data_IF_091847466876
#
_entry.id   IF_091847466876
#
_cell.length_a   1.000
_cell.length_b   1.000
_cell.length_c   1.000
_cell.angle_alpha   90.00
_cell.angle_beta   90.00
_cell.angle_gamma   90.00
#
_symmetry.space_group_name_H-M   'P 1'
#
loop_
_entity.id
_entity.type
_entity.pdbx_description
1 polymer ?
#
# COMPACT_ATOMS: atom_id res chain seq x y z
N UNK A 1 12.39 4.58 -24.66
CA UNK A 1 11.43 3.72 -23.94
C UNK A 1 11.90 4.02 -22.72
N UNK A 2 10.68 3.90 -21.52
CA UNK A 2 11.07 4.42 -20.12
C UNK A 2 11.34 3.02 -19.64
N UNK A 3 12.18 3.15 -18.62
CA UNK A 3 12.71 2.08 -17.59
C UNK A 3 11.30 1.42 -16.78
N UNK A 4 10.74 0.20 -16.95
CA UNK A 4 9.77 -0.20 -16.21
C UNK A 4 9.96 -0.55 -15.61
N UNK A 5 9.94 -0.18 -13.98
CA UNK A 5 9.45 -0.31 -12.76
C UNK A 5 8.38 -1.32 -12.62
N UNK A 6 8.99 -2.69 -12.85
CA UNK A 6 8.48 -3.76 -12.21
C UNK A 6 8.20 -4.15 -10.81
N UNK A 7 6.86 -4.50 -10.44
CA UNK A 7 6.87 -4.67 -9.01
C UNK A 7 7.48 -6.07 -8.83
N UNK A 8 7.24 -7.49 -9.76
CA UNK A 8 8.14 -8.48 -9.71
C UNK A 8 9.81 -8.39 -8.94
N UNK A 9 10.73 -7.99 -9.84
CA UNK A 9 11.83 -8.45 -9.07
C UNK A 9 11.74 -7.29 -7.54
N UNK A 10 11.14 -6.54 -7.60
CA UNK A 10 11.03 -6.16 -6.08
C UNK A 10 10.84 -7.24 -4.59
N UNK A 11 9.52 -7.21 -5.18
CA UNK A 11 8.61 -8.66 -4.51
C UNK A 11 9.81 -9.96 -4.23
N UNK A 12 10.48 -10.28 -5.53
CA UNK A 12 11.40 -11.79 -5.22
C UNK A 12 12.88 -11.07 -4.56
N UNK A 13 13.35 -9.63 -4.23
CA UNK A 13 14.16 -9.04 -3.49
C UNK A 13 14.06 -9.41 -2.33
N UNK A 14 12.50 -8.72 -1.73
CA UNK A 14 11.98 -8.55 -0.65
C UNK A 14 11.71 -9.89 0.25
N UNK A 15 11.32 -11.19 -1.13
CA UNK A 15 11.23 -12.55 -0.40
C UNK A 15 12.67 -13.18 0.19
N UNK A 16 13.42 -12.70 -0.34
CA UNK A 16 14.98 -13.14 -0.13
C UNK A 16 15.03 -13.10 1.63
N UNK A 17 14.98 -11.94 1.69
CA UNK A 17 15.01 -10.78 3.43
C UNK A 17 13.92 -11.46 4.44
N UNK A 18 12.80 -11.87 3.99
CA UNK A 18 11.25 -12.14 4.81
C UNK A 18 11.75 -13.46 5.10
N UNK A 19 12.14 -14.43 3.94
CA UNK A 19 12.58 -16.16 4.74
C UNK A 19 13.28 -16.08 6.15
N UNK A 20 14.61 -15.35 5.53
CA UNK A 20 15.57 -15.73 6.28
C UNK A 20 15.25 -15.21 7.59
N UNK A 21 14.23 -14.04 7.80
CA UNK A 21 14.03 -13.29 9.15
C UNK A 21 12.74 -14.60 9.75
N UNK A 22 11.86 -14.71 9.21
CA UNK A 22 10.90 -15.80 9.22
C UNK A 22 11.51 -17.40 9.90
N UNK A 23 12.80 -17.75 9.36
CA UNK A 23 13.20 -18.87 10.07
C UNK A 23 14.21 -18.86 11.15
N UNK A 24 14.12 -17.30 10.96
CA UNK A 24 15.47 -17.04 13.15
C UNK A 24 14.04 -16.70 13.92
N UNK A 25 12.81 -16.32 13.64
CA UNK A 25 11.67 -16.20 14.30
C UNK A 25 11.39 -17.48 14.70
N UNK A 26 11.13 -18.14 14.03
CA UNK A 26 10.25 -20.04 14.20
C UNK A 26 11.61 -20.66 14.61
N UNK A 27 12.91 -20.43 15.08
CA UNK A 27 13.97 -20.79 15.85
C UNK A 27 14.19 -20.18 17.13
N UNK A 28 13.27 -19.30 17.24
CA UNK A 28 13.04 -18.77 18.49
C UNK A 28 11.95 -19.36 19.00
N UNK A 29 11.08 -20.48 18.43
CA UNK A 29 9.71 -20.13 18.68
C UNK A 29 8.42 -19.39 18.59
N UNK A 30 8.97 -18.45 17.42
CA UNK A 30 7.48 -17.31 17.21
C UNK A 30 7.25 -17.62 15.54
N UNK A 31 6.30 -17.82 15.56
CA UNK A 31 5.19 -18.32 14.43
C UNK A 31 4.56 -17.21 13.92
N UNK A 32 5.17 -16.31 12.88
CA UNK A 32 4.49 -15.23 12.62
C UNK A 32 3.05 -15.41 11.87
N UNK A 33 1.97 -14.56 12.70
CA UNK A 33 0.67 -15.42 12.14
C UNK A 33 0.11 -13.87 11.50
N UNK A 34 -0.97 -14.00 10.89
CA UNK A 34 -1.21 -12.68 9.84
C UNK A 34 -3.22 -13.16 10.08
N UNK A 35 -3.74 -12.48 11.24
CA UNK A 35 -4.67 -12.32 11.23
C UNK A 35 -5.61 -11.80 10.09
N UNK A 36 -6.86 -12.42 9.45
CA UNK A 36 -7.16 -11.81 8.00
C UNK A 36 -8.80 -12.25 8.70
N UNK A 37 -9.37 -10.33 8.75
CA UNK A 37 -10.77 -10.35 9.00
C UNK A 37 -11.54 -9.56 7.88
N UNK A 38 -12.76 -10.65 7.52
CA UNK A 38 -13.75 -10.19 6.47
C UNK A 38 -15.03 -9.99 7.03
N UNK A 39 -15.98 -9.66 6.22
CA UNK A 39 -17.04 -9.58 6.08
C UNK A 39 -17.97 -10.87 5.49
N UNK A 40 -18.60 -11.35 5.37
CA UNK A 40 -19.65 -12.04 4.10
C UNK A 40 -18.63 -12.52 3.18
N UNK A 41 -19.13 -12.59 2.26
CA UNK A 41 -18.72 -13.66 1.07
C UNK A 41 -18.22 -12.50 0.00
N UNK A 42 -17.89 -11.07 0.08
CA UNK A 42 -17.59 -10.41 -1.11
C UNK A 42 -16.50 -10.61 -1.94
N UNK A 43 -17.12 -10.73 -3.60
CA UNK A 43 -15.78 -11.44 -4.49
C UNK A 43 -14.73 -10.83 -4.50
N UNK A 44 -14.25 -9.47 -4.18
CA UNK A 44 -13.07 -8.78 -4.29
C UNK A 44 -12.28 -9.05 -2.81
N UNK A 45 -12.84 -9.15 -1.76
CA UNK A 45 -12.42 -9.77 -0.66
C UNK A 45 -11.93 -11.25 -0.23
N UNK A 46 -12.64 -11.98 -1.11
CA UNK A 46 -11.89 -13.30 -1.58
C UNK A 46 -10.84 -13.34 -2.63
N UNK A 47 -11.16 -12.74 -3.56
CA UNK A 47 -9.98 -13.18 -4.26
C UNK A 47 -8.47 -12.30 -3.83
N UNK A 48 -8.78 -10.94 -2.69
CA UNK A 48 -7.82 -10.84 -1.80
C UNK A 48 -7.09 -11.34 -0.88
N UNK A 49 -8.05 -11.93 -0.08
CA UNK A 49 -7.65 -12.92 0.80
C UNK A 49 -6.93 -14.42 0.03
N UNK A 50 -7.26 -14.94 -0.74
CA UNK A 50 -6.55 -15.83 -1.58
C UNK A 50 -5.52 -15.16 -1.79
N UNK A 51 -5.20 -14.20 -2.61
CA UNK A 51 -3.97 -13.65 -2.98
C UNK A 51 -2.97 -13.86 -1.27
N UNK A 52 -3.57 -13.00 -0.80
CA UNK A 52 -2.95 -13.06 1.16
C UNK A 52 -2.26 -14.22 1.17
N UNK A 53 -3.06 -15.29 1.76
CA UNK A 53 -3.08 -16.27 1.85
C UNK A 53 -1.49 -17.00 1.11
N UNK A 54 -2.11 -17.08 -0.61
CA UNK A 54 -1.20 -17.76 -1.08
C UNK A 54 0.77 -16.81 -1.09
N UNK A 55 0.37 -15.56 -0.38
CA UNK A 55 1.68 -15.04 -0.67
C UNK A 55 2.55 -15.42 0.79
N UNK A 56 1.34 -15.75 2.05
CA UNK A 56 2.12 -15.69 2.99
C UNK A 56 2.18 -17.12 3.41
N UNK A 57 1.70 -18.21 3.01
CA UNK A 57 2.31 -19.47 2.43
C UNK A 57 3.64 -19.60 1.91
N UNK A 58 3.65 -18.74 0.86
CA UNK A 58 4.91 -18.87 -0.44
C UNK A 58 6.31 -17.77 0.34
N UNK A 59 6.00 -17.55 1.57
CA UNK A 59 7.33 -17.07 2.70
C UNK A 59 7.11 -17.88 3.72
N UNK A 60 6.57 -19.03 4.35
CA UNK A 60 6.09 -19.65 5.61
C UNK A 60 5.28 -18.69 6.94
N UNK A 61 4.46 -17.96 6.41
CA UNK A 61 3.92 -17.30 7.13
C UNK A 61 2.40 -17.66 7.83
N UNK A 62 2.05 -18.13 8.99
CA UNK A 62 0.48 -18.57 9.14
C UNK A 62 -0.09 -17.43 8.93
N UNK A 63 -1.26 -17.96 8.65
CA UNK A 63 -2.84 -16.81 8.81
C UNK A 63 -4.05 -17.59 9.54
N UNK A 64 -5.01 -16.80 9.90
CA UNK A 64 -5.60 -17.48 10.59
C UNK A 64 -7.00 -16.34 10.50
N UNK A 65 -8.02 -17.07 9.64
CA UNK A 65 -8.92 -16.55 9.25
C UNK A 65 -9.90 -16.14 10.42
N UNK A 66 -10.59 -14.39 10.25
CA UNK A 66 -12.01 -14.38 11.51
C UNK A 66 -12.77 -13.65 10.12
N UNK A 67 -13.94 -15.09 9.98
CA UNK A 67 -15.53 -14.26 9.23
C UNK A 67 -16.42 -13.91 9.92
N UNK A 68 -16.76 -12.69 10.13
CA UNK A 68 -17.60 -12.54 10.58
C UNK A 68 -19.53 -12.82 9.63
N UNK A 69 -20.24 -12.75 9.69
CA UNK A 69 -21.68 -12.53 9.05
C UNK A 69 -21.67 -11.27 8.54
N UNK A 70 -22.35 -11.13 7.36
CA UNK A 70 -22.41 -9.19 6.50
C UNK A 70 -22.94 -8.57 7.47
N UNK A 71 -24.34 -8.93 8.03
CA UNK A 71 -24.55 -8.44 8.72
C UNK A 71 -24.51 -8.74 10.57
N UNK A 72 -23.24 -9.30 10.56
CA UNK A 72 -22.81 -8.22 11.88
C UNK A 72 -22.95 -7.41 12.60
N UNK A 73 -23.40 -7.53 13.83
CA UNK A 73 -23.48 -6.46 14.63
C UNK A 73 -21.89 -5.49 14.69
N UNK A 74 -22.06 -4.19 15.20
CA UNK A 74 -20.38 -3.41 15.14
C UNK A 74 -19.81 -3.81 16.68
N UNK A 75 -20.34 -3.95 17.82
CA UNK A 75 -19.89 -5.30 19.18
C UNK A 75 -19.43 -6.55 18.68
N UNK A 76 -19.59 -7.55 17.55
CA UNK A 76 -19.45 -8.38 17.23
C UNK A 76 -17.97 -8.62 16.48
N UNK A 77 -18.06 -7.37 15.87
CA UNK A 77 -16.78 -6.73 14.91
C UNK A 77 -15.58 -6.23 15.74
N UNK A 78 -16.28 -5.62 17.16
CA UNK A 78 -15.39 -4.83 17.92
C UNK A 78 -14.75 -5.97 18.79
N UNK A 79 -15.44 -6.97 19.31
CA UNK A 79 -15.29 -8.03 19.97
C UNK A 79 -14.18 -8.91 19.66
N UNK A 80 -13.84 -9.28 18.02
CA UNK A 80 -13.33 -9.80 17.16
C UNK A 80 -11.33 -9.31 17.54
N UNK A 81 -11.82 -7.92 16.67
CA UNK A 81 -10.89 -7.19 17.09
C UNK A 81 -10.05 -6.71 18.35
N UNK A 82 -10.99 -6.73 19.58
CA UNK A 82 -10.20 -6.93 20.77
C UNK A 82 -9.37 -8.48 21.28
N UNK A 83 -9.98 -9.63 20.99
CA UNK A 83 -9.78 -11.14 20.67
C UNK A 83 -8.21 -10.65 19.95
N UNK A 84 -8.35 -10.01 18.58
CA UNK A 84 -7.08 -10.30 18.06
C UNK A 84 -5.82 -9.41 18.78
N UNK A 85 -6.24 -8.34 19.61
CA UNK A 85 -5.41 -7.46 20.24
C UNK A 85 -4.51 -8.43 21.35
N UNK A 86 -5.15 -9.46 21.97
CA UNK A 86 -5.19 -10.15 23.29
C UNK A 86 -4.38 -11.07 22.55
N UNK A 87 -4.72 -11.62 21.77
CA UNK A 87 -3.83 -12.76 20.89
C UNK A 87 -2.24 -12.80 20.58
N UNK A 88 -1.62 -12.99 21.79
CA UNK A 88 -0.03 -13.07 21.46
C UNK A 88 0.62 -14.24 20.39
N UNK A 89 -0.38 -14.78 19.66
CA UNK A 89 -0.01 -15.59 18.48
C UNK A 89 0.09 -14.74 17.49
N UNK A 90 -0.74 -13.64 17.22
CA UNK A 90 -1.31 -13.00 16.17
C UNK A 90 -0.83 -11.95 16.06
N UNK A 91 0.12 -11.30 15.00
CA UNK A 91 1.31 -10.52 15.23
C UNK A 91 1.29 -9.40 14.26
N UNK A 92 0.00 -9.44 13.45
CA UNK A 92 -0.79 -8.44 12.70
C UNK A 92 -2.19 -9.04 11.98
N UNK A 93 -2.75 -7.82 11.43
CA UNK A 93 -4.49 -7.64 11.49
C UNK A 93 -4.39 -7.47 9.95
N UNK A 94 -4.48 -7.96 9.01
CA UNK A 94 -5.63 -7.16 7.91
C UNK A 94 -6.76 -7.41 7.78
N UNK A 95 -7.84 -5.82 8.29
CA UNK A 95 -8.86 -6.27 7.49
C UNK A 95 -9.61 -5.39 6.45
N UNK A 96 -10.51 -6.66 6.05
CA UNK A 96 -11.13 -6.10 4.54
C UNK A 96 -11.98 -4.63 4.58
N UNK A 97 -11.60 -4.29 3.69
CA UNK A 97 -12.38 -2.64 3.59
C UNK A 97 -13.17 -2.20 2.14
N UNK A 98 -13.83 -1.99 2.38
CA UNK A 98 -14.61 -1.03 3.02
C UNK A 98 -15.52 -2.04 3.49
N UNK A 99 -16.09 -1.63 5.18
CA UNK A 99 -17.07 -2.22 5.88
C UNK A 99 -18.44 -2.02 5.61
N UNK A 100 -19.67 -2.81 5.81
CA UNK A 100 -20.99 -2.86 5.54
C UNK A 100 -20.86 -0.81 6.01
N UNK A 101 -21.46 -0.28 5.62
CA UNK A 101 -22.23 1.41 5.28
C UNK A 101 -23.20 1.49 7.00
N UNK A 102 -23.62 0.13 7.59
CA UNK A 102 -23.95 0.42 8.73
C UNK A 102 -23.31 0.35 10.14
N UNK A 103 -21.91 0.28 9.72
CA UNK A 103 -21.30 -0.23 10.87
C UNK A 103 -19.81 1.42 11.09
N UNK A 104 -19.50 1.63 12.00
CA UNK A 104 -18.76 3.25 12.32
C UNK A 104 -17.27 2.21 11.40
N UNK A 105 -16.65 2.34 10.64
CA UNK A 105 -15.88 1.77 10.02
C UNK A 105 -14.01 2.51 10.25
N UNK A 106 -14.37 3.57 10.49
CA UNK A 106 -13.34 4.54 11.42
C UNK A 106 -13.33 4.74 12.90
N UNK A 107 -14.17 4.52 13.24
CA UNK A 107 -14.20 3.60 15.03
C UNK A 107 -13.44 1.94 15.21
N UNK A 108 -13.95 1.41 14.27
CA UNK A 108 -13.35 -0.20 14.29
C UNK A 108 -11.75 -0.24 13.67
N UNK A 109 -11.06 0.75 12.98
CA UNK A 109 -10.08 0.72 12.84
C UNK A 109 -9.07 1.50 14.03
N UNK A 110 -9.73 2.34 14.80
CA UNK A 110 -8.47 2.68 15.34
C UNK A 110 -8.80 1.74 16.88
N UNK A 111 -9.67 0.92 16.87
CA UNK A 111 -9.18 -0.02 18.07
C UNK A 111 -8.77 -0.93 17.81
N UNK A 112 -7.90 -1.18 16.40
CA UNK A 112 -6.79 -2.06 16.50
C UNK A 112 -5.65 -1.61 16.69
N UNK A 113 -4.81 -2.24 17.90
CA UNK A 113 -3.53 -2.07 18.18
C UNK A 113 -2.16 -1.57 16.97
N UNK A 114 -1.73 -0.36 17.37
CA UNK A 114 -0.82 -0.07 16.55
C UNK A 114 0.28 -0.89 16.16
N UNK A 115 0.55 -2.00 16.93
CA UNK A 115 1.88 -2.76 16.65
C UNK A 115 0.66 -4.24 15.91
N UNK A 116 -0.20 -4.28 16.01
CA UNK A 116 -0.92 -5.02 14.89
C UNK A 116 -1.78 -4.77 13.52
N UNK A 117 -1.61 -2.98 13.76
CA UNK A 117 -2.10 -2.23 12.18
C UNK A 117 -1.07 -2.48 11.11
N UNK A 118 -0.89 -4.23 10.64
CA UNK A 118 0.24 -3.96 9.41
C UNK A 118 -0.29 -3.72 8.08
N UNK A 119 -1.72 -2.69 8.25
CA UNK A 119 -1.92 -2.25 7.06
C UNK A 119 -2.22 -0.38 7.27
N UNK A 120 -1.98 0.08 8.38
CA UNK A 120 -1.87 1.15 8.85
C UNK A 120 -2.89 2.26 8.79
N UNK A 121 -4.03 1.59 9.28
CA UNK A 121 -5.18 2.27 9.31
C UNK A 121 -5.71 2.79 9.94
N UNK A 122 -5.54 2.67 11.69
CA UNK A 122 -5.39 3.63 12.25
C UNK A 122 -5.21 4.71 12.52
N UNK A 123 -5.45 5.93 13.51
CA UNK A 123 -5.42 7.13 13.69
C UNK A 123 -3.84 6.93 14.24
N UNK A 124 -3.28 6.41 15.03
CA UNK A 124 -2.74 5.56 15.81
C UNK A 124 -1.08 5.97 14.66
N UNK A 125 -1.54 4.65 13.90
CA UNK A 125 -0.58 4.63 12.56
C UNK A 125 0.24 5.41 11.77
N UNK A 126 -1.16 6.42 11.28
CA UNK A 126 -0.94 7.83 10.11
C UNK A 126 -0.39 8.26 10.98
N UNK A 127 -0.68 8.64 12.70
CA UNK A 127 0.30 9.87 13.41
C UNK A 127 1.86 9.45 13.11
N UNK A 128 2.11 7.93 13.28
CA UNK A 128 3.17 7.78 13.00
C UNK A 128 3.87 7.95 12.00
N UNK A 129 3.42 8.20 10.78
CA UNK A 129 3.58 7.89 9.50
C UNK A 129 4.12 10.06 9.53
N UNK A 130 3.44 10.99 10.27
CA UNK A 130 3.77 11.99 10.27
C UNK A 130 4.56 12.74 11.32
N UNK A 131 4.75 11.92 12.41
CA UNK A 131 6.03 12.27 13.21
C UNK A 131 7.05 11.75 13.44
N UNK A 132 7.27 10.66 12.33
CA UNK A 132 8.87 9.74 12.00
C UNK A 132 9.18 8.78 13.59
N UNK A 133 7.33 8.41 13.93
CA UNK A 133 7.87 7.21 15.23
C UNK A 133 7.58 5.93 14.59
N UNK A 134 7.73 5.11 15.53
CA UNK A 134 7.74 3.94 15.24
C UNK A 134 6.63 2.83 15.91
N UNK A 135 6.05 3.63 16.24
CA UNK A 135 4.31 3.18 16.82
C UNK A 135 3.51 2.96 15.98
N UNK A 136 3.96 1.71 15.46
CA UNK A 136 2.88 1.54 14.30
C UNK A 136 3.60 0.91 12.69
N UNK A 137 2.77 0.77 11.80
CA UNK A 137 2.87 1.07 10.32
C UNK A 137 2.55 2.05 9.25
N UNK A 138 3.31 1.93 8.46
CA UNK A 138 2.84 2.87 7.40
C UNK A 138 1.90 2.01 6.73
N UNK A 139 0.86 2.98 5.76
CA UNK A 139 -0.15 2.13 4.53
C UNK A 139 0.77 1.95 3.86
N UNK A 140 0.28 -0.18 3.44
CA UNK A 140 1.28 -0.96 2.85
C UNK A 140 0.98 0.01 1.34
N UNK A 141 0.44 0.41 0.29
CA UNK A 141 0.31 0.85 -0.63
C UNK A 141 1.36 2.56 -0.57
N UNK A 142 1.78 2.75 0.14
CA UNK A 142 2.23 3.74 0.52
C UNK A 142 3.61 3.46 0.44
N UNK A 143 4.12 2.92 1.04
CA UNK A 143 5.27 1.86 1.63
C UNK A 143 5.58 1.30 0.91
N UNK A 144 4.51 0.35 -0.43
CA UNK A 144 5.28 -0.02 -1.52
C UNK A 144 5.95 1.07 -2.64
N UNK A 145 5.37 1.96 -2.84
CA UNK A 145 5.68 3.58 -3.61
C UNK A 145 7.16 3.16 -2.86
N UNK A 146 7.81 3.33 -1.87
CA UNK A 146 8.93 3.47 -1.22
C UNK A 146 9.86 2.49 -1.95
N UNK A 147 9.58 1.15 -1.51
CA UNK A 147 10.10 0.06 -1.54
C UNK A 147 10.78 -0.09 -3.44
N UNK A 148 9.91 0.60 -4.47
CA UNK A 148 10.01 0.66 -5.77
C UNK A 148 11.25 1.54 -6.15
N UNK A 149 11.09 2.66 -5.23
CA UNK A 149 12.03 3.54 -5.52
C UNK A 149 13.43 3.13 -5.06
N UNK A 150 13.59 2.66 -3.99
CA UNK A 150 14.62 2.19 -3.11
C UNK A 150 15.10 1.20 -3.88
N UNK A 151 14.42 0.26 -4.36
CA UNK A 151 14.93 -1.21 -4.94
C UNK A 151 15.53 -0.69 -6.39
N UNK A 152 14.99 -0.05 -7.15
CA UNK A 152 15.44 0.77 -8.60
C UNK A 152 16.53 1.61 -8.20
N UNK A 153 16.77 2.26 -6.86
CA UNK A 153 17.63 3.59 -6.53
C UNK A 153 17.37 4.80 -6.85
N UNK A 154 15.97 4.77 -7.15
CA UNK A 154 15.69 6.71 -7.54
C UNK A 154 16.13 7.08 -6.80
N UNK A 155 17.04 8.48 -7.21
CA UNK A 155 17.26 9.54 -5.65
C UNK A 155 15.98 9.93 -5.54
N UNK A 156 16.44 10.57 -4.07
CA UNK A 156 14.78 11.17 -3.50
C UNK A 156 16.17 12.46 -2.66
N UNK A 157 17.13 12.41 -2.24
CA UNK A 157 17.31 13.42 -1.53
C UNK A 157 17.38 14.83 -2.44
N UNK A 158 17.14 16.10 -2.23
CA UNK A 158 16.64 17.05 -2.71
C UNK A 158 15.87 16.99 -4.21
N UNK A 159 15.04 16.06 -4.26
CA UNK A 159 14.60 15.89 -5.69
C UNK A 159 12.74 16.26 -5.11
N UNK A 160 12.40 17.03 -6.19
CA UNK A 160 11.07 16.96 -5.99
C UNK A 160 10.11 16.52 -6.68
N UNK A 161 9.09 16.05 -5.58
CA UNK A 161 8.14 15.15 -5.67
C UNK A 161 6.80 15.28 -6.13
N UNK A 162 6.23 15.84 -6.87
CA UNK A 162 4.43 15.80 -6.77
C UNK A 162 4.04 14.39 -6.82
N UNK A 163 3.02 14.51 -5.92
CA UNK A 163 2.06 13.60 -5.80
C UNK A 163 0.54 14.03 -5.54
N UNK A 164 0.01 13.34 -6.92
CA UNK A 164 -1.60 13.64 -7.33
C UNK A 164 -2.64 12.74 -6.19
N UNK A 165 -3.01 13.33 -5.50
CA UNK A 165 -3.73 12.39 -4.59
C UNK A 165 -3.76 13.17 -3.27
N UNK A 166 -4.66 12.90 -2.44
CA UNK A 166 -4.46 13.02 -0.88
C UNK A 166 -5.07 12.40 0.16
N UNK A 167 -5.44 11.02 -0.56
CA UNK A 167 -5.94 10.37 0.28
C UNK A 167 -5.11 9.47 1.80
N UNK A 168 -5.37 9.34 3.01
CA UNK A 168 -5.04 8.87 3.86
C UNK A 168 -4.58 7.44 3.86
N UNK A 169 -4.85 6.73 3.14
CA UNK A 169 -4.32 5.01 2.18
C UNK A 169 -2.90 5.34 1.80
N UNK A 170 -2.85 6.54 0.34
CA UNK A 170 -1.50 6.88 -0.18
C UNK A 170 -0.85 7.74 -0.80
N UNK A 171 -1.73 9.00 -0.85
CA UNK A 171 -1.16 10.65 -0.75
C UNK A 171 -0.61 11.23 0.59
N UNK A 172 -1.21 11.87 0.94
CA UNK A 172 -0.59 12.12 2.36
C UNK A 172 0.43 11.00 3.24
N UNK A 173 0.05 9.64 3.49
CA UNK A 173 1.22 9.11 3.80
C UNK A 173 2.78 8.76 2.89
N UNK A 174 2.29 8.65 1.52
CA UNK A 174 3.84 8.67 0.53
C UNK A 174 4.36 9.78 0.96
N UNK A 175 3.47 10.82 0.91
CA UNK A 175 4.25 12.68 0.77
C UNK A 175 5.28 12.76 2.21
N UNK A 176 4.76 12.07 3.23
CA UNK A 176 5.39 12.05 4.89
C UNK A 176 6.58 11.11 4.94
N UNK A 177 6.61 10.05 4.01
CA UNK A 177 7.81 9.41 3.79
C UNK A 177 8.67 9.57 3.01
N UNK A 178 8.62 10.58 1.62
CA UNK A 178 9.53 11.28 1.29
C UNK A 178 9.75 12.39 1.46
N UNK A 179 9.36 13.19 2.20
CA UNK A 179 10.00 14.15 3.46
C UNK A 179 10.99 13.72 4.43
N UNK A 180 10.77 12.69 4.77
CA UNK A 180 11.58 12.15 5.49
C UNK A 180 12.77 11.35 5.00
N UNK A 181 13.18 11.23 3.67
CA UNK A 181 13.90 10.75 3.13
C UNK A 181 14.40 12.15 1.80
N UNK A 182 14.09 13.13 2.43
CA UNK A 182 14.86 14.70 2.32
C UNK A 182 14.42 14.77 0.86
N UNK A 183 13.20 14.18 0.24
CA UNK A 183 12.98 14.66 -0.99
C UNK A 183 11.76 16.06 -0.64
N UNK A 184 11.65 16.99 -1.69
CA UNK A 184 10.72 18.45 -1.14
C UNK A 184 9.59 17.74 -1.66
N UNK A 185 7.98 18.19 -1.73
CA UNK A 185 6.54 17.21 -1.92
C UNK A 185 6.01 18.45 -2.03
N UNK A 186 5.25 17.93 -3.27
CA UNK A 186 4.27 19.05 -3.58
C UNK A 186 2.77 18.20 -3.50
N UNK A 187 1.36 18.19 -2.68
CA UNK A 187 0.70 17.47 -2.60
C UNK A 187 -0.50 18.29 -3.67
N UNK A 188 -1.06 17.42 -4.78
CA UNK A 188 -2.25 17.79 -5.81
C UNK A 188 -3.27 16.82 -5.42
N UNK A 189 -4.36 17.57 -5.66
CA UNK A 189 -6.07 17.37 -5.89
C UNK A 189 -6.54 17.94 -6.82
N UNK A 190 -7.62 17.27 -6.96
CA UNK A 190 -8.80 18.24 -7.69
C UNK A 190 -8.99 19.43 -7.76
N UNK A 191 -8.55 20.27 -7.17
CA UNK A 191 -8.96 21.56 -6.89
C UNK A 191 -7.22 22.47 -7.38
N UNK A 192 -6.50 21.53 -7.61
CA UNK A 192 -5.15 22.17 -7.62
C UNK A 192 -5.13 22.79 -9.51
N UNK A 193 -4.46 24.23 -9.10
CA UNK A 193 -4.77 24.99 -10.24
C UNK A 193 -3.32 24.36 -10.96
N UNK A 194 -4.00 24.67 -12.34
CA UNK A 194 -2.16 24.60 -13.19
C UNK A 194 -1.54 22.74 -13.15
N UNK A 195 -2.36 21.86 -12.59
CA UNK A 195 -1.72 20.53 -12.56
C UNK A 195 -0.56 20.28 -13.38
N UNK A 196 -1.05 20.31 -15.18
CA UNK A 196 0.06 19.78 -15.79
C UNK A 196 1.87 20.30 -15.61
N UNK A 197 1.45 21.92 -15.37
CA UNK A 197 2.43 22.44 -15.28
C UNK A 197 3.25 21.68 -13.88
N UNK A 198 2.80 21.96 -13.03
CA UNK A 198 3.66 21.35 -11.70
C UNK A 198 3.78 20.27 -12.13
N UNK A 199 3.12 19.50 -12.44
CA UNK A 199 3.72 18.13 -12.82
C UNK A 199 5.36 17.81 -13.48
N UNK A 200 4.91 18.58 -14.09
CA UNK A 200 6.33 18.47 -15.40
C UNK A 200 7.38 19.85 -14.82
N UNK A 201 7.38 20.14 -13.42
CA UNK A 201 8.85 20.52 -12.86
C UNK A 201 9.32 19.57 -11.87
N UNK A 202 8.65 18.66 -12.04
CA UNK A 202 9.02 17.37 -10.29
C UNK A 202 9.82 16.45 -11.50
N UNK A 203 10.58 16.14 -10.76
CA UNK A 203 11.84 14.94 -10.78
C UNK A 203 11.10 13.52 -10.65
N UNK A 204 9.81 13.70 -10.06
CA UNK A 204 9.45 11.95 -9.72
C UNK A 204 7.36 12.58 -9.60
N UNK A 205 6.94 11.83 -10.03
CA UNK A 205 5.39 11.87 -9.74
C UNK A 205 4.95 10.70 -10.12
N UNK A 206 3.99 11.04 -9.17
CA UNK A 206 3.61 9.59 -7.88
C UNK A 206 1.81 9.95 -8.29
N UNK A 207 1.00 9.47 -9.22
CA UNK A 207 -0.15 9.08 -9.72
C UNK A 207 -0.88 8.53 -8.91
N UNK A 208 -2.17 8.87 -7.70
CA UNK A 208 -3.25 7.85 -7.19
C UNK A 208 -4.22 8.66 -6.66
N UNK A 209 -4.87 8.85 -7.80
CA UNK A 209 -6.63 9.13 -7.81
C UNK A 209 -7.82 8.52 -8.15
N UNK A 210 -7.01 6.93 -8.72
CA UNK A 210 -8.57 6.27 -9.02
C UNK A 210 -9.20 6.58 -10.12
N UNK A 211 -8.61 6.96 -10.64
CA UNK A 211 -9.75 7.15 -12.45
C UNK A 211 -8.52 6.89 -13.65
N UNK A 212 -9.13 5.72 -14.41
CA UNK A 212 -8.61 5.02 -15.44
C UNK A 212 -8.21 6.32 -16.37
N UNK A 213 -6.85 6.36 -16.66
CA UNK A 213 -6.31 7.09 -17.95
C UNK A 213 -6.56 8.38 -17.30
N UNK A 214 -6.33 8.95 -16.15
CA UNK A 214 -7.07 10.60 -15.87
C UNK A 214 -5.25 11.32 -16.30
N UNK A 215 -4.20 10.78 -16.59
CA UNK A 215 -3.29 11.43 -16.80
C UNK A 215 -2.82 11.53 -17.85
N UNK A 216 -2.34 11.88 -19.29
CA UNK A 216 -2.37 11.63 -20.67
C UNK A 216 -0.82 12.67 -20.48
N UNK A 217 0.13 12.63 -21.37
CA UNK A 217 1.33 13.27 -21.55
C UNK A 217 2.03 14.92 -22.17
N UNK A 218 0.86 15.56 -21.44
CA UNK A 218 0.60 16.95 -21.12
C UNK A 218 1.09 17.15 -20.02
N UNK A 219 0.90 16.32 -18.59
CA UNK A 219 1.15 16.30 -17.27
C UNK A 219 2.65 16.03 -17.44
N UNK A 220 3.31 15.22 -18.20
CA UNK A 220 5.02 14.93 -18.08
C UNK A 220 6.06 15.39 -18.71
N UNK A 221 7.01 14.83 -18.71
CA UNK A 221 8.40 15.16 -19.43
C UNK A 221 9.17 13.91 -19.88
N UNK A 222 10.14 14.41 -20.33
CA UNK A 222 11.77 13.59 -20.70
C UNK A 222 12.03 14.08 -19.30
N UNK A 223 13.21 12.89 -18.30
CA UNK A 223 13.62 12.93 -16.98
C UNK A 223 13.45 12.57 -16.03
N UNK A 224 11.39 12.37 -16.06
CA UNK A 224 11.02 12.05 -15.46
C UNK A 224 10.88 10.19 -14.42
N UNK A 225 10.50 10.14 -13.45
CA UNK A 225 10.44 9.05 -12.85
C UNK A 225 8.44 8.91 -12.58
N UNK A 226 7.59 8.06 -12.91
CA UNK A 226 6.64 7.91 -12.75
C UNK A 226 5.94 6.82 -12.22
N UNK A 227 5.28 6.91 -11.10
CA UNK A 227 4.95 5.99 -10.17
C UNK A 227 3.36 6.08 -10.33
N UNK A 228 2.30 5.50 -11.37
CA UNK A 228 1.35 4.94 -11.02
C UNK A 228 0.35 3.77 -10.43
N UNK A 229 -0.11 4.57 -9.06
CA UNK A 229 -0.78 3.45 -7.94
C UNK A 229 -1.95 3.64 -8.44
N UNK A 230 -2.77 3.86 -9.50
CA UNK A 230 -4.36 3.34 -9.77
C UNK A 230 -4.53 2.08 -9.72
N UNK A 231 -5.63 1.24 -9.51
CA UNK A 231 -5.90 0.39 -10.11
C UNK A 231 -7.27 0.27 -10.37
N UNK A 232 -7.81 0.38 -11.80
CA UNK A 232 -9.29 0.80 -12.29
C UNK A 232 -9.24 -0.13 -13.43
N UNK A 233 -10.66 0.10 -14.01
CA UNK A 233 -11.01 -0.96 -15.33
C UNK A 233 -11.29 -0.12 -15.90
N UNK A 234 -11.18 0.38 -17.47
CA UNK A 234 -11.60 0.99 -18.32
C UNK A 234 -12.53 0.46 -19.36
N UNK A 235 -13.35 1.22 -20.08
CA UNK A 235 -14.35 1.12 -20.57
C UNK A 235 -14.41 -0.33 -21.21
N UNK A 236 -13.26 -1.13 -21.44
CA UNK A 236 -13.41 -2.53 -21.80
C UNK A 236 -13.27 -3.54 -20.95
N UNK A 237 -13.22 -3.26 -19.67
CA UNK A 237 -13.19 -3.92 -18.29
C UNK A 237 -11.24 -4.48 -18.17
N UNK A 238 -10.60 -3.67 -19.15
CA UNK A 238 -9.21 -3.99 -18.96
C UNK A 238 -8.32 -3.13 -17.20
N UNK A 239 -7.89 -3.71 -16.28
CA UNK A 239 -7.37 -3.55 -15.71
C UNK A 239 -6.52 -2.47 -16.49
N UNK A 240 -6.37 -1.01 -15.74
CA UNK A 240 -5.60 0.04 -16.29
C UNK A 240 -5.01 0.87 -14.88
N UNK A 241 -4.33 1.70 -14.86
CA UNK A 241 -3.66 2.57 -14.23
C UNK A 241 -4.38 4.36 -14.29
N UNK A 242 -4.04 5.20 -13.54
CA UNK A 242 -4.49 6.34 -13.53
C UNK A 242 -3.61 7.20 -14.85
N UNK A 243 -2.76 6.76 -15.24
CA UNK A 243 -2.03 7.29 -16.29
C UNK A 243 -2.22 6.28 -17.38
N UNK A 244 -2.07 7.16 -18.61
CA UNK A 244 -2.04 6.73 -19.92
C UNK A 244 -0.95 6.14 -20.46
N UNK A 245 -0.38 4.69 -20.01
CA UNK A 245 0.80 4.64 -20.09
C UNK A 245 1.41 4.58 -21.35
N UNK A 246 0.68 4.43 -22.70
CA UNK A 246 0.65 3.93 -23.96
C UNK A 246 1.31 5.44 -25.04
N UNK A 247 1.02 6.64 -23.94
CA UNK A 247 1.18 7.87 -24.53
C UNK A 247 2.24 8.85 -23.56
N UNK A 248 2.70 8.01 -22.11
CA UNK A 248 3.23 8.33 -21.35
C UNK A 248 4.98 7.68 -21.33
N UNK A 249 4.81 6.34 -21.36
CA UNK A 249 5.96 5.37 -21.71
C UNK A 249 6.83 6.08 -22.63
N UNK A 250 6.75 6.14 -23.78
CA UNK A 250 7.54 7.03 -24.93
C UNK A 250 8.24 8.07 -24.21
N UNK A 251 8.09 9.08 -23.24
CA UNK A 251 8.52 10.45 -23.14
C UNK A 251 9.41 10.32 -21.64
N UNK A 252 8.88 9.51 -20.45
CA UNK A 252 9.93 9.81 -19.76
C UNK A 252 10.95 8.55 -19.17
N UNK A 253 11.39 8.53 -18.10
CA UNK A 253 12.70 7.54 -17.68
C UNK A 253 12.41 6.67 -17.31
N UNK A 254 11.85 6.89 -16.76
CA UNK A 254 11.16 5.69 -15.64
C UNK A 254 9.58 5.58 -15.47
N UNK A 255 8.67 4.59 -15.68
CA UNK A 255 7.45 4.23 -15.11
C UNK A 255 7.20 2.73 -14.33
N UNK A 256 5.72 2.52 -13.35
CA UNK A 256 5.55 1.57 -12.84
C UNK A 256 4.18 1.64 -14.25
N UNK A 257 4.08 -0.25 -14.52
CA UNK A 257 3.32 -0.96 -15.04
C UNK A 257 2.06 -0.85 -14.43
N UNK A 258 0.94 -0.35 -15.12
CA UNK A 258 -0.22 -1.34 -14.42
C UNK A 258 -1.28 -2.49 -15.74
N UNK A 259 -1.13 -3.43 -15.24
CA UNK A 259 -0.82 -4.19 -13.90
C UNK A 259 0.78 -4.72 -13.99
N UNK A 260 1.30 -4.72 -12.57
CA UNK A 260 2.88 -5.31 -12.54
C UNK A 260 3.28 -4.29 -11.77
N UNK A 261 2.93 -2.79 -11.42
CA UNK A 261 3.69 -2.27 -10.80
C UNK A 261 3.52 -2.28 -9.43
N UNK A 262 3.37 -0.94 -8.64
CA UNK A 262 2.93 -0.78 -7.16
C UNK A 262 2.11 -2.31 -6.42
N UNK A 263 0.62 -2.56 -7.05
CA UNK A 263 -0.34 -3.15 -6.42
C UNK A 263 0.77 -4.72 -6.33
N UNK A 264 1.72 -5.17 -7.11
CA UNK A 264 2.43 -6.42 -6.97
C UNK A 264 3.25 -6.74 -5.70
N UNK A 265 3.61 -5.13 -5.33
CA UNK A 265 4.19 -5.02 -4.24
C UNK A 265 3.85 -4.60 -2.83
N UNK A 266 2.39 -3.99 -2.62
CA UNK A 266 1.51 -3.46 -1.78
C UNK A 266 1.54 -5.24 -0.60
N UNK A 267 0.68 -6.54 -1.49
CA UNK A 267 0.88 -7.65 -0.74
C UNK A 267 2.82 -7.86 0.09
N UNK A 268 3.25 -8.06 -0.24
CA UNK A 268 4.68 -8.06 -0.01
C UNK A 268 5.09 -7.11 1.28
N UNK A 269 4.50 -6.24 1.01
CA UNK A 269 4.85 -5.12 2.48
C UNK A 269 3.96 -5.80 3.64
N UNK A 270 2.96 -6.13 3.46
CA UNK A 270 1.99 -6.44 4.24
C UNK A 270 2.59 -7.45 4.82
N UNK A 271 3.15 -8.73 4.56
CA UNK A 271 3.85 -9.76 5.03
C UNK A 271 5.24 -8.96 5.45
N UNK A 272 5.81 -8.12 5.01
CA UNK A 272 6.99 -7.59 5.49
C UNK A 272 6.66 -6.74 7.19
N UNK A 273 5.26 -6.09 7.23
CA UNK A 273 5.11 -5.92 8.28
C UNK A 273 4.72 -6.94 9.46
N UNK A 274 3.97 -7.73 9.27
CA UNK A 274 3.75 -9.20 10.00
C UNK A 274 5.08 -9.47 10.57
N UNK A 275 6.17 -9.58 10.06
CA UNK A 275 7.86 -10.38 10.34
C UNK A 275 8.08 -9.14 10.97
N UNK A 276 7.91 -8.01 11.14
CA UNK A 276 8.45 -6.38 11.88
C UNK A 276 7.65 -6.94 13.36
N UNK A 277 6.60 -7.05 13.27
CA UNK A 277 5.62 -7.16 14.47
C UNK A 277 5.64 -8.63 15.19
N UNK A 278 6.21 -9.36 14.84
CA UNK A 278 6.80 -10.41 15.00
C UNK A 278 7.82 -10.84 16.01
#
# INVERSE_FOLDING_TARGET
MATLLKGKPVVDHMAIDLRNRIEALKSRGVEPTLALVRMGERPDDLSYERTAKKRAASLGLSTKPYVLDDLAPQAAVQATLQSINYDKTVHGCLMFRPLPSFLDEKALCNMLSPEKDIDGISLASLASVFTDSSDGFPPCTAQACVEILDFYKIPLVGKHVVVIGRSLVVGKPVSMMLLRRNASVTICHSRTENLPELCRTADIVICAVGRAHAFGKEYFRAGQTVLDVGINFDSHGTLCGDVNFDEVEPIVDAITPVPGGIGTVTTSVTMAHVVEAA
#
